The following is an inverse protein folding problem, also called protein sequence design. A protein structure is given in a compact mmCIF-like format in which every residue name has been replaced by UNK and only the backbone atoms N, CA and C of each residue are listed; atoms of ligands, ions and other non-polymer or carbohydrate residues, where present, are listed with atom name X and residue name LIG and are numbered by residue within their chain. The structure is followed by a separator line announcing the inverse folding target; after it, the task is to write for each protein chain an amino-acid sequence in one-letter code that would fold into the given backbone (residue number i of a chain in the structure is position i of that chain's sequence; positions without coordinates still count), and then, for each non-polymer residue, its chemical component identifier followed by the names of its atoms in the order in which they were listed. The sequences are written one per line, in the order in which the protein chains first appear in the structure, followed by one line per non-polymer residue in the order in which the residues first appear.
data_IF_372705394668
#
_entry.id   IF_372705394668
#
_cell.length_a   1.000
_cell.length_b   1.000
_cell.length_c   1.000
_cell.angle_alpha   90.00
_cell.angle_beta   90.00
_cell.angle_gamma   90.00
#
_symmetry.space_group_name_H-M   'P 1'
#
loop_
_entity.id
_entity.type
_entity.pdbx_description
1 polymer ?
#
# COMPACT_ATOMS: atom_id res chain seq x y z
N UNK A 1 -27.12 13.72 -7.72
CA UNK A 1 -26.99 14.50 -6.99
C UNK A 1 -25.72 14.62 -6.57
N UNK A 2 -24.97 13.56 -6.20
CA UNK A 2 -23.75 13.64 -5.60
C UNK A 2 -22.59 14.00 -6.99
N UNK A 3 -22.44 13.49 -8.03
CA UNK A 3 -21.97 14.21 -9.38
C UNK A 3 -21.84 15.63 -9.22
N UNK A 4 -22.81 16.60 -8.97
CA UNK A 4 -23.15 17.48 -9.18
C UNK A 4 -22.64 18.58 -7.84
N UNK A 5 -22.72 18.07 -6.90
CA UNK A 5 -22.05 18.30 -5.39
C UNK A 5 -20.50 18.44 -5.21
N UNK A 6 -19.98 17.31 -6.26
CA UNK A 6 -18.78 16.92 -6.24
C UNK A 6 -18.21 17.99 -7.03
N UNK A 7 -18.53 18.34 -8.22
CA UNK A 7 -18.33 19.53 -9.05
C UNK A 7 -18.18 21.00 -8.56
N UNK A 8 -19.76 20.99 -8.14
CA UNK A 8 -19.69 22.25 -7.14
C UNK A 8 -18.58 22.32 -5.84
N UNK A 9 -17.80 21.47 -5.32
CA UNK A 9 -16.98 21.69 -4.55
C UNK A 9 -15.60 21.48 -4.73
N UNK A 10 -15.20 21.46 -6.34
CA UNK A 10 -14.45 20.70 -6.97
C UNK A 10 -13.68 22.03 -7.91
N UNK A 11 -14.89 22.99 -8.52
CA UNK A 11 -14.97 23.69 -9.32
C UNK A 11 -13.72 24.43 -9.60
N UNK A 12 -13.44 25.58 -8.29
CA UNK A 12 -12.36 26.10 -8.59
C UNK A 12 -11.28 25.93 -7.96
N UNK A 13 -11.59 24.55 -7.79
CA UNK A 13 -9.75 24.26 -7.16
C UNK A 13 -8.51 23.56 -8.57
N UNK A 14 -7.69 24.27 -8.87
CA UNK A 14 -7.24 23.96 -9.91
C UNK A 14 -6.35 22.89 -9.99
N UNK A 15 -6.14 22.67 -8.93
CA UNK A 15 -5.53 20.63 -8.38
C UNK A 15 -6.21 19.72 -8.88
N UNK A 16 -7.81 19.87 -9.18
CA UNK A 16 -8.27 18.87 -9.44
C UNK A 16 -8.75 18.87 -11.25
N UNK A 17 -7.96 17.92 -11.71
CA UNK A 17 -7.57 17.70 -13.43
C UNK A 17 -8.21 16.85 -14.02
N UNK A 18 -8.91 16.14 -13.00
CA UNK A 18 -10.15 15.38 -14.03
C UNK A 18 -11.16 14.58 -12.95
N UNK A 19 -12.00 14.01 -12.97
CA UNK A 19 -12.96 13.68 -12.29
C UNK A 19 -12.86 12.07 -12.98
N UNK A 20 -13.28 11.34 -11.97
CA UNK A 20 -13.81 9.81 -11.92
C UNK A 20 -15.28 9.60 -11.40
N UNK A 21 -16.04 8.61 -12.17
CA UNK A 21 -17.39 8.74 -12.04
C UNK A 21 -17.30 7.19 -11.08
N UNK A 22 -16.67 6.31 -10.56
CA UNK A 22 -16.28 5.38 -10.10
C UNK A 22 -14.75 4.11 -9.95
N UNK A 23 -14.93 3.14 -8.58
CA UNK A 23 -14.03 2.53 -8.98
C UNK A 23 -14.12 1.06 -8.75
N UNK A 24 -13.40 0.11 -9.49
CA UNK A 24 -13.72 -1.18 -10.09
C UNK A 24 -15.63 -1.56 -9.65
N UNK A 25 -15.84 -0.56 -10.32
CA UNK A 25 -17.52 -1.03 -10.28
C UNK A 25 -17.66 -2.04 -11.38
N UNK A 26 -18.14 -3.50 -11.24
CA UNK A 26 -18.56 -4.26 -11.56
C UNK A 26 -19.20 -4.39 -12.83
N UNK A 27 -20.44 -3.93 -12.85
CA UNK A 27 -21.36 -3.57 -13.78
C UNK A 27 -21.10 -2.91 -15.32
N UNK A 28 -19.57 -2.23 -14.91
CA UNK A 28 -19.53 -1.60 -16.13
C UNK A 28 -19.05 -2.89 -17.54
N UNK A 29 -18.91 -3.95 -17.22
CA UNK A 29 -19.11 -5.03 -18.10
C UNK A 29 -20.66 -5.28 -18.42
N UNK A 30 -21.61 -4.99 -18.16
CA UNK A 30 -22.83 -5.09 -18.40
C UNK A 30 -23.38 -4.22 -19.52
N UNK A 31 -24.63 -4.28 -19.89
CA UNK A 31 -25.05 -3.38 -20.61
C UNK A 31 -25.46 -1.97 -20.31
N UNK A 32 -26.46 -1.90 -18.98
CA UNK A 32 -26.93 -0.70 -18.43
C UNK A 32 -25.76 -0.19 -17.77
N UNK A 33 -24.55 -0.73 -17.35
CA UNK A 33 -23.42 -0.35 -16.33
C UNK A 33 -22.72 0.54 -17.75
N UNK A 34 -22.47 0.09 -18.68
CA UNK A 34 -22.28 0.62 -20.16
C UNK A 34 -22.67 2.05 -20.41
N UNK A 35 -24.19 1.92 -20.61
CA UNK A 35 -25.20 2.94 -20.54
C UNK A 35 -24.88 3.88 -19.52
N UNK A 36 -24.83 3.94 -18.42
CA UNK A 36 -25.01 4.49 -17.17
C UNK A 36 -23.28 5.43 -16.80
N UNK A 37 -22.55 4.53 -17.28
CA UNK A 37 -21.27 5.59 -17.22
C UNK A 37 -20.93 6.67 -18.53
N UNK A 38 -21.36 5.92 -19.70
CA UNK A 38 -21.56 7.19 -20.63
C UNK A 38 -22.37 8.34 -20.54
N UNK A 39 -23.78 8.26 -19.42
CA UNK A 39 -24.30 8.90 -19.05
C UNK A 39 -23.71 10.23 -18.41
N UNK A 40 -23.13 9.49 -17.04
CA UNK A 40 -22.45 10.01 -16.02
C UNK A 40 -20.91 10.85 -16.32
N UNK A 41 -20.43 10.17 -17.61
CA UNK A 41 -19.96 11.38 -18.48
C UNK A 41 -20.06 12.86 -19.21
N UNK A 42 -21.19 12.02 -19.61
CA UNK A 42 -22.03 13.45 -20.65
C UNK A 42 -22.47 14.65 -19.71
N UNK A 43 -23.20 13.92 -18.39
CA UNK A 43 -23.45 14.95 -17.34
C UNK A 43 -22.15 15.74 -17.02
N UNK A 44 -21.27 14.70 -16.23
CA UNK A 44 -20.36 16.33 -15.91
C UNK A 44 -19.38 16.57 -17.13
N UNK A 45 -19.25 16.69 -18.17
CA UNK A 45 -19.27 17.24 -19.26
C UNK A 45 -19.94 18.55 -19.36
N UNK A 46 -21.95 18.68 -19.00
CA UNK A 46 -22.52 19.73 -18.70
C UNK A 46 -22.35 20.29 -17.67
N UNK A 47 -21.52 19.81 -16.76
CA UNK A 47 -21.09 20.97 -15.50
C UNK A 47 -20.53 21.18 -15.69
N UNK A 48 -19.22 20.84 -16.62
CA UNK A 48 -17.85 21.10 -16.07
C UNK A 48 -17.16 20.40 -17.68
N UNK A 49 -17.12 21.45 -18.87
CA UNK A 49 -16.66 20.69 -19.73
C UNK A 49 -15.05 20.76 -19.74
N UNK A 50 -14.32 21.19 -19.18
CA UNK A 50 -12.42 21.39 -18.78
C UNK A 50 -12.08 20.84 -18.50
N UNK A 51 -12.19 19.26 -17.80
CA UNK A 51 -11.66 18.41 -17.23
C UNK A 51 -12.39 17.22 -17.35
N UNK A 52 -11.08 16.75 -18.01
CA UNK A 52 -11.63 15.04 -18.24
C UNK A 52 -12.41 13.99 -17.26
N UNK A 53 -13.33 13.31 -17.60
CA UNK A 53 -13.65 12.06 -16.78
C UNK A 53 -13.01 10.66 -17.33
N UNK A 54 -12.61 10.13 -16.27
CA UNK A 54 -12.67 8.26 -16.47
C UNK A 54 -13.19 7.70 -15.40
N UNK A 55 -13.33 6.43 -15.42
CA UNK A 55 -13.51 5.33 -14.31
C UNK A 55 -12.79 4.49 -13.78
N UNK A 56 -11.96 3.96 -12.94
CA UNK A 56 -11.28 2.55 -12.58
C UNK A 56 -12.34 1.58 -12.84
N UNK A 57 -11.60 0.88 -13.85
CA UNK A 57 -11.97 -0.92 -14.54
C UNK A 57 -11.06 -1.90 -13.95
N UNK A 58 -11.26 -2.36 -13.09
CA UNK A 58 -10.67 -4.13 -12.67
C UNK A 58 -11.02 -5.17 -13.77
N UNK A 59 -10.46 -4.81 -15.08
CA UNK A 59 -10.11 -5.80 -16.51
C UNK A 59 -10.98 -7.21 -15.47
N UNK A 60 -10.25 -7.66 -15.32
CA UNK A 60 -10.12 -9.01 -14.76
C UNK A 60 -11.26 -9.76 -14.11
N UNK A 61 -12.01 -8.66 -13.17
CA UNK A 61 -13.05 -8.73 -12.53
C UNK A 61 -14.19 -8.45 -13.02
N UNK A 62 -14.39 -7.58 -14.02
CA UNK A 62 -15.60 -7.26 -14.61
C UNK A 62 -16.16 -8.81 -15.33
N UNK A 63 -14.74 -9.21 -16.06
CA UNK A 63 -15.08 -10.35 -16.85
C UNK A 63 -15.54 -11.61 -15.85
N UNK A 64 -14.84 -11.88 -14.41
CA UNK A 64 -15.91 -12.92 -13.79
C UNK A 64 -16.95 -12.75 -13.19
N UNK A 65 -17.44 -11.01 -12.68
CA UNK A 65 -18.62 -10.86 -12.34
C UNK A 65 -19.76 -11.10 -13.92
N UNK A 66 -19.11 -10.32 -14.85
CA UNK A 66 -20.23 -11.15 -16.40
C UNK A 66 -20.60 -12.03 -16.15
N UNK A 67 -19.35 -13.49 -16.36
CA UNK A 67 -19.88 -14.61 -15.88
C UNK A 67 -20.38 -15.38 -14.07
N UNK A 68 -21.27 -14.12 -13.49
CA UNK A 68 -22.38 -14.58 -12.36
C UNK A 68 -20.87 -14.94 -11.16
N UNK A 69 -19.39 -14.83 -11.26
CA UNK A 69 -19.16 -14.99 -10.43
C UNK A 69 -18.85 -13.17 -8.95
N UNK A 70 -18.99 -13.32 -7.59
CA UNK A 70 -18.78 -12.40 -6.81
C UNK A 70 -19.83 -11.69 -7.17
N UNK A 71 -21.18 -11.56 -7.94
CA UNK A 71 -22.32 -11.22 -7.67
C UNK A 71 -23.08 -10.72 -6.45
N UNK A 72 -23.64 -9.56 -6.43
CA UNK A 72 -23.82 -9.13 -5.17
C UNK A 72 -24.64 -8.72 -5.26
N UNK A 73 -26.07 -9.23 -4.70
CA UNK A 73 -27.33 -8.63 -4.55
C UNK A 73 -27.60 -8.47 -3.03
N UNK A 74 -29.25 -7.67 -2.94
CA UNK A 74 -29.43 -7.09 -1.71
C UNK A 74 -30.13 -8.47 -1.12
N UNK A 75 -31.33 -9.53 -2.12
CA UNK A 75 -31.73 -10.05 -1.50
C UNK A 75 -31.44 -11.26 -1.18
N UNK A 76 -30.02 -11.62 -1.96
CA UNK A 76 -28.84 -12.75 -1.53
C UNK A 76 -28.39 -12.34 -0.08
N UNK A 77 -27.88 -11.01 -0.28
CA UNK A 77 -27.48 -10.77 1.45
C UNK A 77 -28.21 -10.88 2.19
N UNK A 78 -29.55 -10.43 2.50
CA UNK A 78 -30.81 -11.14 3.38
C UNK A 78 -30.86 -12.53 3.40
N UNK A 79 -30.77 -13.48 2.56
CA UNK A 79 -30.91 -14.61 2.88
C UNK A 79 -29.75 -14.92 3.29
N UNK A 80 -28.45 -14.70 3.27
CA UNK A 80 -27.18 -15.02 3.48
C UNK A 80 -27.22 -14.33 4.97
N UNK A 81 -27.55 -13.58 5.66
CA UNK A 81 -27.71 -13.32 6.46
C UNK A 81 -28.39 -14.28 7.68
N UNK A 82 -29.60 -14.16 7.21
CA UNK A 82 -30.56 -14.90 7.96
C UNK A 82 -30.31 -16.66 7.82
N UNK A 83 -29.49 -16.92 7.02
CA UNK A 83 -28.98 -18.39 7.44
C UNK A 83 -27.87 -18.55 7.98
N UNK A 84 -26.89 -17.69 8.29
CA UNK A 84 -25.60 -17.44 9.25
C UNK A 84 -26.46 -17.40 10.70
N UNK A 85 -27.16 -16.49 10.78
CA UNK A 85 -27.97 -16.41 12.06
C UNK A 85 -28.23 -17.69 12.90
N UNK A 86 -28.84 -18.31 11.87
CA UNK A 86 -29.23 -20.11 12.10
C UNK A 86 -28.42 -21.08 12.37
N UNK A 87 -26.91 -20.94 12.12
CA UNK A 87 -25.68 -21.83 12.05
C UNK A 87 -25.49 -22.71 11.43
N UNK A 88 -26.51 -22.98 10.63
CA UNK A 88 -25.96 -23.84 9.00
C UNK A 88 -25.53 -23.60 7.90
N UNK A 89 -24.88 -22.73 7.91
CA UNK A 89 -24.25 -22.26 6.89
C UNK A 89 -22.63 -21.42 6.99
N UNK A 90 -21.07 -21.64 5.92
CA UNK A 90 -20.58 -20.59 6.58
C UNK A 90 -20.93 -19.35 5.00
N UNK A 91 -21.32 -17.93 5.96
CA UNK A 91 -21.56 -16.94 4.95
C UNK A 91 -20.42 -16.90 3.65
N UNK A 92 -21.33 -17.08 2.50
CA UNK A 92 -20.52 -16.76 0.76
C UNK A 92 -20.18 -14.91 1.13
N UNK A 93 -18.72 -15.37 0.89
CA UNK A 93 -18.18 -13.90 -0.09
C UNK A 93 -18.62 -13.53 -0.94
N UNK A 94 -19.18 -11.95 -0.93
CA UNK A 94 -19.36 -11.52 -2.10
C UNK A 94 -18.99 -9.93 -2.21
N UNK A 95 -19.16 -9.60 -3.11
CA UNK A 95 -18.35 -7.88 -4.01
C UNK A 95 -17.12 -7.82 -3.35
N UNK A 96 -16.55 -6.71 -3.13
CA UNK A 96 -15.28 -6.82 -2.66
C UNK A 96 -14.60 -7.37 -1.83
N UNK A 97 -15.26 -8.25 -0.77
CA UNK A 97 -15.04 -8.86 0.15
C UNK A 97 -13.95 -10.64 -1.01
N UNK A 98 -15.14 -10.93 -1.67
CA UNK A 98 -14.74 -11.86 -2.62
C UNK A 98 -13.55 -11.50 -3.43
N UNK A 99 -13.52 -10.74 -4.31
CA UNK A 99 -12.20 -10.09 -5.39
C UNK A 99 -11.44 -9.94 -4.17
N UNK A 100 -11.04 -9.30 -3.22
CA UNK A 100 -9.73 -9.51 -2.19
C UNK A 100 -9.30 -10.72 -1.76
N UNK A 101 -10.40 -11.37 -1.61
CA UNK A 101 -10.43 -13.18 -1.01
C UNK A 101 -9.24 -13.56 -2.33
N UNK A 102 -9.83 -13.57 -3.39
CA UNK A 102 -9.42 -13.90 -5.18
C UNK A 102 -8.18 -13.38 -5.45
N UNK A 103 -8.05 -12.19 -5.24
CA UNK A 103 -6.99 -11.71 -5.49
C UNK A 103 -6.05 -12.07 -4.59
N UNK A 104 -5.34 -12.29 -3.38
CA UNK A 104 -4.90 -12.75 -2.53
C UNK A 104 -4.30 -14.13 -3.09
N UNK A 105 -4.99 -15.13 -3.61
CA UNK A 105 -5.05 -16.30 -3.98
C UNK A 105 -4.36 -16.50 -4.91
N UNK A 106 -5.06 -15.59 -5.74
CA UNK A 106 -4.76 -15.85 -7.23
C UNK A 106 -3.22 -15.04 -7.52
N UNK A 107 -3.26 -14.24 -6.40
CA UNK A 107 -1.71 -13.04 -6.76
C UNK A 107 -1.83 -12.08 -8.05
N UNK A 108 -0.98 -11.58 -7.99
CA UNK A 108 -0.95 -10.09 -8.50
C UNK A 108 -0.79 -10.42 -10.66
N UNK A 109 0.06 -11.61 -10.48
CA UNK A 109 0.95 -12.22 -11.54
C UNK A 109 -0.52 -12.86 -12.47
N UNK A 110 -1.24 -14.13 -11.76
CA UNK A 110 -2.84 -14.06 -12.60
C UNK A 110 -3.78 -13.33 -12.67
N UNK A 111 -3.51 -12.13 -11.84
CA UNK A 111 -4.78 -11.28 -12.18
C UNK A 111 -4.55 -10.64 -13.45
N UNK A 112 -3.05 -10.08 -14.09
CA UNK A 112 -2.59 -9.00 -14.48
C UNK A 112 -2.23 -10.00 -16.02
N UNK A 113 -2.45 -11.31 -15.84
CA UNK A 113 -2.24 -12.23 -16.93
C UNK A 113 -3.82 -12.64 -17.59
N UNK A 114 -4.91 -12.76 -16.80
CA UNK A 114 -6.13 -12.74 -16.73
C UNK A 114 -6.95 -11.68 -17.43
N UNK A 115 -6.57 -10.40 -16.82
CA UNK A 115 -6.69 -9.27 -18.07
C UNK A 115 -6.38 -9.40 -19.25
N UNK A 116 -5.54 -9.96 -19.61
CA UNK A 116 -5.02 -9.94 -21.21
C UNK A 116 -6.24 -10.93 -22.14
N UNK A 117 -6.73 -11.86 -21.54
CA UNK A 117 -7.35 -12.39 -22.25
C UNK A 117 -8.55 -11.76 -23.68
N UNK A 118 -8.62 -12.26 -24.43
CA UNK A 118 -9.69 -11.57 -25.50
C UNK A 118 -11.19 -11.07 -24.61
N UNK A 119 -11.81 -12.19 -24.04
CA UNK A 119 -13.30 -11.97 -23.41
C UNK A 119 -13.18 -10.99 -22.62
N UNK A 120 -12.14 -10.21 -21.62
CA UNK A 120 -11.98 -9.32 -20.70
C UNK A 120 -12.04 -8.15 -21.62
N UNK A 121 -11.21 -8.19 -22.87
CA UNK A 121 -11.57 -6.82 -23.93
C UNK A 121 -13.13 -6.32 -24.51
N UNK A 122 -13.36 -7.92 -25.14
CA UNK A 122 -15.10 -7.27 -25.25
C UNK A 122 -16.05 -7.23 -24.00
N UNK A 123 -15.80 -7.19 -22.76
CA UNK A 123 -16.60 -6.76 -21.53
C UNK A 123 -16.01 -5.48 -21.03
N UNK A 124 -15.17 -4.92 -21.74
CA UNK A 124 -14.34 -3.89 -20.81
C UNK A 124 -15.02 -2.26 -22.13
N UNK A 125 -14.26 -2.46 -23.58
CA UNK A 125 -13.88 -1.98 -23.96
C UNK A 125 -14.90 -0.62 -24.73
N UNK A 126 -16.29 -1.00 -24.54
CA UNK A 126 -16.96 -0.38 -24.51
C UNK A 126 -17.61 0.39 -23.22
N UNK A 127 -17.32 0.20 -22.49
CA UNK A 127 -17.38 1.28 -20.88
C UNK A 127 -15.86 2.37 -21.01
N UNK A 128 -14.66 1.70 -21.95
CA UNK A 128 -13.74 2.60 -21.87
C UNK A 128 -14.19 3.69 -23.20
N UNK A 129 -15.08 3.38 -24.20
CA UNK A 129 -14.92 4.11 -25.36
C UNK A 129 -16.32 5.50 -24.82
N UNK A 130 -16.64 5.01 -23.40
CA UNK A 130 -17.61 6.45 -23.52
C UNK A 130 -16.78 7.37 -21.79
N UNK A 131 -15.62 6.96 -22.24
CA UNK A 131 -14.27 8.08 -21.23
C UNK A 131 -13.52 8.62 -21.89
N UNK A 132 -12.92 9.91 -21.50
CA UNK A 132 -11.67 10.84 -22.13
C UNK A 132 -10.34 10.13 -21.50
N UNK A 133 -10.36 9.50 -20.74
CA UNK A 133 -9.42 8.66 -20.25
C UNK A 133 -9.86 7.19 -19.31
N UNK A 134 -9.64 6.08 -20.19
CA UNK A 134 -8.98 4.84 -19.60
C UNK A 134 -8.84 4.48 -18.38
N UNK A 135 -9.58 4.14 -17.20
CA UNK A 135 -8.55 3.84 -16.43
C UNK A 135 -8.75 2.08 -15.99
N UNK A 136 -7.54 1.88 -15.51
CA UNK A 136 -7.30 0.59 -15.86
C UNK A 136 -6.87 0.29 -14.42
N UNK A 137 -7.24 -1.12 -13.33
CA UNK A 137 -6.98 -1.17 -12.43
C UNK A 137 -5.78 -2.56 -12.86
N UNK A 138 -5.33 -2.33 -12.13
CA UNK A 138 -4.12 -4.26 -12.34
C UNK A 138 -3.85 -4.73 -13.64
N UNK A 139 -4.52 -3.31 -14.88
CA UNK A 139 -3.80 -4.24 -16.08
C UNK A 139 -2.63 -3.76 -17.00
N UNK A 140 -1.64 -3.44 -16.51
CA UNK A 140 -1.14 -3.26 -17.01
C UNK A 140 -0.12 -3.78 -18.42
N UNK A 141 -0.33 -4.96 -18.14
CA UNK A 141 0.15 -6.06 -19.16
C UNK A 141 -0.62 -5.68 -20.67
N UNK A 142 -2.28 -5.07 -20.30
CA UNK A 142 -2.70 -4.58 -21.46
C UNK A 142 -2.24 -3.75 -22.54
N UNK A 143 -1.63 -2.46 -21.67
CA UNK A 143 -1.55 -1.41 -22.49
C UNK A 143 -0.89 -1.56 -24.16
N UNK A 144 0.16 -1.85 -23.71
CA UNK A 144 0.78 -2.09 -25.18
C UNK A 144 -0.21 -2.43 -26.15
N UNK A 145 -0.95 -3.81 -25.78
CA UNK A 145 -2.33 -4.06 -26.91
C UNK A 145 -3.05 -3.39 -27.06
N UNK A 146 -3.13 -2.84 -26.33
CA UNK A 146 -4.32 -1.86 -26.26
C UNK A 146 -4.83 -0.18 -26.78
N UNK A 147 -3.38 0.39 -26.94
CA UNK A 147 -2.89 1.41 -27.52
C UNK A 147 -2.64 1.13 -29.17
N UNK A 148 -2.13 -0.18 -29.48
CA UNK A 148 -2.28 -0.55 -30.57
C UNK A 148 -3.62 -0.52 -31.36
N UNK A 149 -4.64 -1.14 -30.60
CA UNK A 149 -5.73 -1.85 -31.09
C UNK A 149 -6.79 -0.40 -31.21
N UNK A 150 -6.87 0.59 -29.55
CA UNK A 150 -7.57 1.85 -30.22
C UNK A 150 -6.54 3.04 -29.76
N UNK A 151 -6.06 3.44 -31.00
CA UNK A 151 -4.94 4.56 -31.45
C UNK A 151 -5.12 5.83 -30.39
N UNK A 152 -6.75 6.28 -30.26
CA UNK A 152 -7.15 7.52 -29.65
C UNK A 152 -7.49 6.99 -28.11
N UNK A 153 -6.84 5.78 -27.41
CA UNK A 153 -7.38 5.81 -26.04
C UNK A 153 -6.03 6.58 -25.24
N UNK A 154 -6.57 7.11 -24.47
CA UNK A 154 -5.54 7.42 -23.40
C UNK A 154 -5.80 6.27 -22.59
N UNK A 155 -4.59 6.19 -21.72
CA UNK A 155 -4.55 4.85 -20.74
C UNK A 155 -4.34 5.82 -19.44
N UNK A 156 -4.55 5.67 -18.03
CA UNK A 156 -4.18 6.09 -16.90
C UNK A 156 -4.48 4.79 -16.07
N UNK A 157 -3.09 4.01 -15.29
CA UNK A 157 -3.43 3.76 -14.30
C UNK A 157 -3.98 3.98 -13.05
N UNK A 158 -5.36 3.67 -13.51
CA UNK A 158 -6.24 4.00 -11.70
C UNK A 158 -5.96 3.28 -10.81
N UNK A 159 -5.38 1.95 -10.94
CA UNK A 159 -5.04 1.38 -9.48
C UNK A 159 -3.78 0.47 -10.14
N UNK A 160 -2.50 0.42 -9.99
CA UNK A 160 -1.39 -0.69 -10.04
C UNK A 160 -0.56 -1.44 -9.10
N UNK A 161 -0.36 -2.24 -9.02
CA UNK A 161 0.70 -2.66 -8.42
C UNK A 161 1.97 -2.24 -7.52
N UNK A 162 2.42 -2.23 -6.35
CA UNK A 162 3.45 -1.29 -5.89
C UNK A 162 5.13 -2.00 -7.21
N UNK A 163 5.14 -3.21 -7.84
CA UNK A 163 6.09 -3.51 -8.11
C UNK A 163 6.03 -3.72 -9.57
N UNK A 164 4.96 -3.00 -10.05
CA UNK A 164 4.87 -2.25 -11.64
C UNK A 164 5.33 -0.78 -11.40
N UNK A 165 5.76 -0.26 -10.82
CA UNK A 165 6.01 1.38 -10.79
C UNK A 165 7.24 0.88 -12.07
N UNK A 166 8.41 0.44 -11.76
CA UNK A 166 9.80 0.44 -13.04
C UNK A 166 8.63 0.07 -14.36
N UNK A 167 7.99 -0.36 -14.68
CA UNK A 167 7.68 -0.81 -15.88
C UNK A 167 6.94 -0.09 -16.59
N UNK A 168 5.81 0.34 -15.51
CA UNK A 168 5.01 1.58 -16.07
C UNK A 168 5.55 2.78 -16.43
N UNK A 169 6.65 3.32 -15.23
CA UNK A 169 7.39 4.45 -15.61
C UNK A 169 7.84 4.03 -17.18
N UNK A 170 8.97 3.26 -17.35
CA UNK A 170 9.79 2.85 -18.41
C UNK A 170 8.49 2.77 -19.64
N UNK A 171 7.38 2.26 -19.77
CA UNK A 171 6.63 2.50 -20.67
C UNK A 171 5.98 3.77 -20.81
N UNK A 172 5.67 4.81 -19.95
CA UNK A 172 4.51 6.05 -19.62
C UNK A 172 6.03 7.34 -20.80
N UNK A 173 7.77 6.55 -20.44
CA UNK A 173 8.03 7.78 -20.90
C UNK A 173 8.51 7.50 -22.31
N UNK A 174 7.88 6.59 -23.15
CA UNK A 174 8.33 6.46 -24.43
C UNK A 174 6.66 6.23 -25.28
N UNK A 175 5.24 6.12 -23.91
CA UNK A 175 4.00 6.23 -24.81
C UNK A 175 3.51 7.25 -24.28
N UNK A 176 3.47 8.64 -24.83
CA UNK A 176 2.56 9.54 -24.56
C UNK A 176 0.80 9.81 -23.94
N UNK A 177 0.45 8.20 -24.21
CA UNK A 177 -1.06 8.17 -24.27
C UNK A 177 -1.29 7.43 -23.12
N UNK A 178 -0.29 7.54 -22.41
CA UNK A 178 -0.13 6.83 -20.64
C UNK A 178 0.36 7.75 -20.15
N UNK A 179 -0.71 8.44 -19.19
CA UNK A 179 -0.87 9.80 -18.97
C UNK A 179 -1.03 9.44 -17.56
N UNK A 180 -0.81 9.03 -16.74
CA UNK A 180 -0.58 8.94 -15.36
C UNK A 180 -0.90 7.79 -14.59
N UNK A 181 -0.61 6.88 -13.40
CA UNK A 181 -0.55 6.36 -12.73
C UNK A 181 -1.19 6.60 -11.01
N UNK A 182 -1.66 6.04 -10.23
CA UNK A 182 -1.91 6.04 -9.29
C UNK A 182 -2.02 4.26 -8.58
N UNK A 183 -0.34 4.41 -8.06
CA UNK A 183 -0.13 2.86 -6.78
C UNK A 183 -0.90 2.50 -5.64
N UNK A 184 -1.21 1.34 -5.63
CA UNK A 184 -2.23 1.33 -4.37
C UNK A 184 -1.33 0.15 -3.67
N UNK A 185 -0.74 0.60 -2.43
CA UNK A 185 -1.72 2.10 -1.87
C UNK A 185 -0.05 2.80 -1.50
N UNK A 186 -0.48 3.88 -1.67
CA UNK A 186 0.83 5.19 -1.03
C UNK A 186 1.45 5.27 0.42
N UNK A 187 0.33 5.44 0.75
CA UNK A 187 0.22 5.54 2.53
C UNK A 187 -1.02 4.26 2.79
N UNK A 188 -0.71 3.69 3.82
CA UNK A 188 -1.62 2.13 4.28
C UNK A 188 -2.80 2.96 5.25
N UNK A 189 -3.79 2.33 5.54
CA UNK A 189 -5.51 2.80 6.00
C UNK A 189 -5.58 1.42 6.71
N UNK A 190 -6.47 2.22 7.27
CA UNK A 190 -7.72 1.27 8.35
C UNK A 190 -8.68 0.74 7.10
N UNK A 191 -9.47 -0.20 7.42
CA UNK A 191 -10.20 -1.00 6.92
C UNK A 191 -10.15 -2.64 6.86
N UNK A 192 -10.35 -3.21 5.65
CA UNK A 192 -10.21 -4.26 5.05
C UNK A 192 -8.60 -4.89 5.97
N UNK A 193 -8.95 -5.13 7.09
CA UNK A 193 -7.97 -5.43 7.50
C UNK A 193 -7.03 -7.10 7.26
N UNK A 194 -5.32 -6.81 7.51
CA UNK A 194 -4.89 -8.18 6.53
C UNK A 194 -4.72 -7.86 4.98
N UNK A 195 -5.72 -6.95 3.98
CA UNK A 195 -5.24 -6.60 2.72
C UNK A 195 -4.01 -6.62 2.84
N UNK A 196 -3.02 -7.00 1.36
CA UNK A 196 -2.02 -7.00 1.37
C UNK A 196 -0.71 -7.34 2.41
N UNK A 197 -0.99 -7.44 3.95
CA UNK A 197 -0.15 -7.90 5.12
C UNK A 197 0.20 -9.50 4.67
N UNK A 198 1.78 -9.53 5.13
CA UNK A 198 2.37 -11.31 5.08
C UNK A 198 1.86 -11.46 6.41
N UNK A 199 1.45 -12.65 7.06
CA UNK A 199 0.95 -13.52 7.91
C UNK A 199 2.33 -15.01 7.65
N UNK A 200 3.01 -15.11 8.54
CA UNK A 200 3.98 -16.02 8.59
C UNK A 200 3.36 -17.29 9.12
N UNK A 201 3.68 -18.68 8.90
CA UNK A 201 3.33 -19.48 9.33
C UNK A 201 3.33 -19.74 10.96
N UNK A 202 4.89 -19.56 11.36
CA UNK A 202 4.79 -19.00 12.75
C UNK A 202 4.57 -18.05 13.60
N UNK A 203 3.63 -17.23 12.90
CA UNK A 203 3.40 -15.62 13.65
C UNK A 203 1.57 -15.62 13.23
N UNK A 204 1.37 -16.19 12.13
CA UNK A 204 -0.23 -16.21 12.00
C UNK A 204 -0.76 -15.88 12.85
N UNK A 205 -1.80 -15.34 13.59
CA UNK A 205 -2.84 -15.29 14.57
C UNK A 205 -3.53 -16.63 14.27
N UNK A 206 -3.47 -17.60 15.16
CA UNK A 206 -4.44 -18.61 14.71
C UNK A 206 -6.14 -18.70 14.63
N UNK A 207 -6.16 -17.05 15.43
CA UNK A 207 -7.77 -16.66 15.37
C UNK A 207 -7.76 -14.99 14.76
N UNK A 208 -7.19 -14.36 13.55
CA UNK A 208 -7.51 -13.56 13.23
C UNK A 208 -8.57 -12.65 13.52
N UNK A 209 -9.68 -13.59 13.26
CA UNK A 209 -11.34 -13.40 13.72
C UNK A 209 -11.69 -12.23 14.85
N UNK A 210 -10.64 -12.56 16.01
CA UNK A 210 -10.84 -11.91 17.13
C UNK A 210 -10.21 -10.92 17.61
N UNK A 211 -9.04 -10.64 16.71
CA UNK A 211 -8.60 -9.60 16.68
C UNK A 211 -8.62 -8.36 15.76
N UNK A 212 -8.61 -9.05 14.66
CA UNK A 212 -8.40 -8.33 13.30
C UNK A 212 -7.03 -7.41 13.08
N UNK A 213 -6.76 -7.12 11.78
CA UNK A 213 -5.38 -6.41 11.63
C UNK A 213 -6.15 -5.17 11.39
N UNK A 214 -5.84 -3.93 12.29
CA UNK A 214 -5.63 -2.67 12.33
C UNK A 214 -5.72 -2.01 11.15
N UNK A 215 -4.85 -2.13 9.91
CA UNK A 215 -4.18 -1.72 9.21
C UNK A 215 -4.29 -2.92 8.13
N UNK A 216 -4.06 -2.13 6.44
CA UNK A 216 -4.62 -3.10 5.30
C UNK A 216 -3.35 -3.67 5.75
N UNK A 217 -1.88 -3.42 5.42
CA UNK A 217 -0.47 -3.65 5.27
C UNK A 217 -0.09 -3.06 4.03
N UNK A 218 -0.82 -2.88 2.88
CA UNK A 218 -0.31 -2.72 1.90
C UNK A 218 0.47 -1.49 1.21
N UNK A 219 0.33 -0.32 2.30
CA UNK A 219 1.06 0.91 2.47
C UNK A 219 2.58 0.85 1.75
N UNK A 220 3.44 1.75 0.97
CA UNK A 220 4.32 1.93 0.98
C UNK A 220 5.26 2.64 2.73
N UNK A 221 4.20 3.91 3.21
CA UNK A 221 4.25 4.42 4.35
C UNK A 221 3.00 3.53 4.95
N UNK A 222 3.96 3.44 6.57
CA UNK A 222 2.94 2.80 7.21
C UNK A 222 1.74 4.22 7.39
N UNK A 223 0.79 3.25 8.50
CA UNK A 223 -0.01 4.49 8.77
C UNK A 223 0.70 5.53 10.32
N UNK A 224 1.37 5.13 10.28
CA UNK A 224 2.66 6.37 11.38
C UNK A 224 3.34 7.00 10.43
N UNK A 225 3.67 6.88 9.18
CA UNK A 225 4.59 7.79 8.55
C UNK A 225 5.93 7.26 8.38
N UNK A 226 6.00 5.77 8.69
CA UNK A 226 7.64 5.20 8.71
C UNK A 226 7.72 4.23 7.27
N UNK A 227 8.81 4.67 6.47
CA UNK A 227 8.83 4.39 5.10
C UNK A 227 9.41 2.88 4.98
N UNK A 228 8.66 2.10 3.83
CA UNK A 228 9.36 0.70 4.06
C UNK A 228 10.19 0.63 2.81
N UNK A 229 10.66 -1.09 2.42
CA UNK A 229 11.58 -0.80 1.09
C UNK A 229 10.66 -0.75 -0.16
N UNK A 230 9.18 -0.58 -0.06
CA UNK A 230 8.55 -0.44 -1.39
C UNK A 230 8.39 0.98 -1.67
N UNK A 231 8.66 1.82 -0.34
CA UNK A 231 9.03 3.30 -0.84
C UNK A 231 10.00 3.26 -1.20
N UNK A 232 11.35 3.20 -0.64
CA UNK A 232 12.68 3.19 -1.50
C UNK A 232 12.49 2.54 -3.08
N UNK A 233 11.86 1.54 -3.15
CA UNK A 233 11.51 0.90 -4.67
C UNK A 233 10.75 1.65 -5.09
N UNK A 234 10.04 2.46 -4.85
CA UNK A 234 9.04 2.87 -5.72
C UNK A 234 9.81 4.89 -5.78
N UNK A 235 10.63 5.36 -5.12
CA UNK A 235 11.40 6.37 -5.72
C UNK A 235 12.17 6.03 -6.75
N UNK A 236 12.95 5.13 -6.38
CA UNK A 236 14.15 4.61 -7.95
C UNK A 236 13.46 4.29 -8.89
N UNK A 237 12.30 3.54 -8.92
CA UNK A 237 11.16 3.11 -10.33
C UNK A 237 11.02 4.83 -10.88
N UNK A 238 10.53 5.02 -10.28
CA UNK A 238 10.11 6.45 -10.80
C UNK A 238 11.28 8.10 -10.67
N UNK A 239 12.79 7.38 -11.06
CA UNK A 239 13.60 7.88 -11.15
C UNK A 239 13.70 9.62 -10.05
N UNK A 240 12.95 9.13 -9.04
CA UNK A 240 13.36 10.39 -7.83
C UNK A 240 14.96 10.15 -7.22
N UNK A 241 15.09 9.15 -7.11
CA UNK A 241 16.54 8.79 -6.56
C UNK A 241 16.79 7.75 -7.14
N UNK A 242 18.57 7.34 -7.09
CA UNK A 242 19.12 6.73 -8.29
C UNK A 242 19.21 5.83 -7.56
N UNK A 243 19.40 5.57 -6.26
CA UNK A 243 20.02 4.85 -5.18
C UNK A 243 21.54 4.78 -5.32
N UNK A 244 21.85 3.25 -4.60
CA UNK A 244 21.27 2.46 -4.11
C UNK A 244 20.75 2.18 -2.98
N UNK A 245 19.07 1.78 -2.19
CA UNK A 245 18.90 1.78 -1.27
C UNK A 245 19.02 -0.04 -0.81
N UNK A 246 19.33 -0.32 0.27
CA UNK A 246 19.27 -1.27 0.77
C UNK A 246 17.82 -1.10 1.57
N UNK A 247 17.34 -2.45 1.69
CA UNK A 247 16.41 -2.97 2.56
C UNK A 247 16.56 -4.49 2.92
N UNK A 248 16.39 -4.90 4.24
CA UNK A 248 16.38 -6.15 4.69
C UNK A 248 15.33 -6.70 5.24
N UNK A 249 14.80 -8.10 4.19
CA UNK A 249 13.49 -8.73 4.78
C UNK A 249 13.97 -9.05 6.70
N UNK A 250 12.94 -9.19 7.28
CA UNK A 250 13.16 -9.47 8.99
C UNK A 250 13.73 -10.98 9.06
N UNK A 251 15.09 -10.61 9.52
CA UNK A 251 16.03 -12.25 9.14
C UNK A 251 15.22 -13.28 10.30
N UNK A 252 14.43 -12.64 11.33
CA UNK A 252 14.15 -13.82 12.13
C UNK A 252 12.80 -14.58 11.48
N UNK A 253 12.22 -14.03 10.51
CA UNK A 253 10.83 -14.22 9.63
C UNK A 253 11.21 -15.38 8.39
N UNK A 254 11.16 -16.33 8.30
CA UNK A 254 11.87 -17.65 7.76
C UNK A 254 10.53 -18.55 6.94
N UNK A 255 9.43 -19.08 7.46
CA UNK A 255 8.33 -19.24 7.23
C UNK A 255 7.81 -18.98 5.84
N UNK A 256 6.61 -20.09 5.39
CA UNK A 256 6.00 -19.33 4.47
C UNK A 256 5.22 -18.14 4.53
N UNK A 257 4.90 -17.01 3.63
CA UNK A 257 3.82 -16.58 4.20
C UNK A 257 2.32 -16.61 3.78
N UNK A 258 1.36 -15.51 4.28
CA UNK A 258 0.07 -16.16 2.99
C UNK A 258 0.17 -14.95 2.13
N UNK A 259 -0.76 -15.58 0.93
CA UNK A 259 -0.47 -14.79 -0.56
C UNK A 259 -0.87 -13.70 -0.26
N UNK A 260 0.04 -12.73 -0.84
CA UNK A 260 -0.60 -11.30 -0.90
C UNK A 260 -0.17 -10.36 -2.12
N UNK A 261 -0.95 -10.18 -2.85
CA UNK A 261 -0.97 -9.37 -4.27
C UNK A 261 -0.56 -7.88 -4.39
N UNK A 262 -0.58 -7.28 -2.89
CA UNK A 262 -0.58 -6.04 -2.81
C UNK A 262 0.38 -5.28 -2.49
N UNK A 263 1.58 -6.40 -0.97
CA UNK A 263 2.62 -6.22 -0.78
C UNK A 263 3.54 -6.99 -1.43
N UNK A 264 4.37 -5.81 -1.77
CA UNK A 264 5.52 -6.52 -2.35
C UNK A 264 6.72 -6.80 -1.78
N UNK A 265 7.07 -6.29 -0.78
CA UNK A 265 7.93 -7.15 0.31
C UNK A 265 7.54 -6.04 1.69
N UNK A 266 8.18 -6.90 3.07
CA UNK A 266 8.06 -6.30 4.05
C UNK A 266 9.80 -6.15 4.71
N UNK A 267 10.79 -6.00 3.64
CA UNK A 267 12.27 -5.07 3.91
C UNK A 267 12.21 -4.02 4.34
N UNK A 268 13.04 -3.44 5.22
CA UNK A 268 13.47 -2.27 6.23
C UNK A 268 14.77 -2.07 5.86
N UNK A 269 14.79 -0.64 5.79
CA UNK A 269 16.09 -0.15 6.12
C UNK A 269 16.95 -0.38 7.75
N UNK A 270 17.00 -1.69 7.55
CA UNK A 270 17.99 -2.13 8.96
C UNK A 270 19.14 -3.25 8.74
N UNK A 271 19.75 -2.96 9.19
CA UNK A 271 21.23 -4.39 9.12
C UNK A 271 21.35 -4.66 10.68
N UNK A 272 20.56 -4.61 11.54
CA UNK A 272 20.15 -5.08 13.09
C UNK A 272 19.67 -5.68 13.63
N UNK A 273 19.58 -7.40 13.07
CA UNK A 273 19.05 -8.43 13.39
C UNK A 273 19.58 -8.99 14.69
N UNK A 274 19.71 -8.75 16.32
CA UNK A 274 20.34 -9.21 16.91
C UNK A 274 20.01 -11.07 17.14
N UNK A 275 20.45 -11.54 17.59
CA UNK A 275 20.16 -12.88 17.65
C UNK A 275 20.12 -14.03 16.37
N UNK A 276 20.21 -13.44 15.04
CA UNK A 276 19.91 -13.77 13.93
C UNK A 276 21.07 -14.39 13.27
N UNK A 277 22.98 -14.19 14.05
CA UNK A 277 24.23 -14.60 13.44
C UNK A 277 23.86 -15.50 12.79
N UNK A 278 24.57 -15.56 11.72
CA UNK A 278 24.44 -16.77 10.85
C UNK A 278 23.54 -17.54 9.55
N UNK A 279 22.37 -16.75 10.32
CA UNK A 279 20.77 -16.88 9.67
C UNK A 279 21.25 -16.13 8.25
N UNK A 280 20.20 -16.95 7.51
CA UNK A 280 20.28 -16.34 6.05
C UNK A 280 19.22 -15.10 5.71
N UNK A 281 20.11 -13.86 5.57
CA UNK A 281 19.23 -12.81 5.54
C UNK A 281 19.04 -12.72 3.74
N UNK A 282 17.77 -11.75 3.77
CA UNK A 282 17.30 -11.56 1.92
C UNK A 282 17.44 -10.23 2.25
N UNK A 283 18.57 -9.88 1.34
CA UNK A 283 18.42 -8.77 0.78
C UNK A 283 18.45 -7.73 -0.20
N UNK A 284 17.61 -6.25 -0.08
CA UNK A 284 17.13 -6.85 -1.64
C UNK A 284 17.62 -5.02 -2.12
N UNK A 285 18.15 -5.01 -3.28
CA UNK A 285 18.83 -3.32 -3.66
C UNK A 285 18.04 -2.45 -4.50
N UNK A 286 17.74 -1.71 -4.77
CA UNK A 286 16.96 -0.69 -5.37
C UNK A 286 18.09 0.39 -6.10
N UNK A 287 18.22 0.25 -7.66
CA UNK A 287 19.14 1.16 -7.50
C UNK A 287 18.92 1.12 -9.56
N UNK A 288 18.75 2.41 -9.96
CA UNK A 288 19.01 2.60 -11.68
C UNK A 288 20.43 2.47 -11.83
N UNK A 289 20.79 1.66 -12.45
CA UNK A 289 22.22 0.53 -12.55
C UNK A 289 22.45 -0.16 -13.63
N UNK A 290 23.32 -0.42 -13.82
CA UNK A 290 24.09 -1.69 -14.84
C UNK A 290 23.96 -2.48 -14.03
N UNK A 291 24.65 -2.36 -12.67
CA UNK A 291 25.02 -3.37 -11.71
C UNK A 291 25.37 -2.64 -9.99
N UNK A 292 24.90 -4.06 -9.33
CA UNK A 292 25.56 -3.85 -7.84
C UNK A 292 25.93 -4.60 -7.39
N UNK A 293 27.05 -4.60 -6.77
CA UNK A 293 27.69 -4.76 -5.86
C UNK A 293 27.57 -5.03 -4.32
N UNK A 294 27.39 -6.32 -3.86
CA UNK A 294 27.16 -6.11 -2.17
C UNK A 294 28.35 -6.52 -1.39
N UNK A 295 28.52 -5.86 -0.47
CA UNK A 295 29.45 -6.50 0.32
C UNK A 295 29.37 -6.02 2.04
N UNK A 296 29.55 -7.40 2.52
CA UNK A 296 29.57 -7.69 3.58
C UNK A 296 30.93 -7.42 4.86
N UNK A 297 30.86 -6.62 5.56
CA UNK A 297 32.14 -6.22 6.57
C UNK A 297 33.86 -5.92 5.18
N UNK A 298 33.23 -5.57 4.30
CA UNK A 298 34.61 -5.05 2.80
C UNK A 298 34.50 -5.74 2.56
N UNK A 299 34.32 -7.76 2.13
CA UNK A 299 34.24 -8.92 1.27
C UNK A 299 32.91 -8.78 0.20
N UNK A 300 32.90 -8.96 -0.87
CA UNK A 300 32.49 -8.92 -1.27
C UNK A 300 31.54 -10.42 -1.56
N UNK A 301 29.69 -10.30 -1.22
CA UNK A 301 29.61 -11.23 -1.56
C UNK A 301 28.93 -11.46 -2.98
N UNK A 302 28.99 -10.71 -3.84
CA UNK A 302 27.92 -11.10 -5.16
C UNK A 302 27.97 -9.70 -5.79
N UNK A 303 28.10 -9.77 -6.90
CA UNK A 303 27.81 -8.53 -8.16
C UNK A 303 26.57 -9.29 -8.69
N UNK A 304 25.78 -8.59 -9.51
CA UNK A 304 24.25 -8.72 -10.18
C UNK A 304 23.96 -7.52 -11.34
N UNK A 305 23.55 -8.27 -12.49
CA UNK A 305 23.07 -7.09 -13.26
C UNK A 305 21.43 -6.76 -13.20
N UNK A 306 21.78 -5.47 -13.51
CA UNK A 306 19.88 -4.96 -12.91
C UNK A 306 19.59 -4.94 -14.56
N UNK A 307 18.88 -5.71 -15.67
CA UNK A 307 17.97 -5.91 -16.56
C UNK A 307 17.07 -5.86 -16.55
N UNK A 308 16.38 -4.86 -17.62
CA UNK A 308 15.19 -4.17 -17.21
C UNK A 308 14.17 -4.18 -15.85
N UNK A 309 15.33 -3.58 -14.95
CA UNK A 309 14.20 -3.60 -13.78
C UNK A 309 14.95 -2.64 -12.67
N UNK A 310 15.30 -2.19 -11.76
CA UNK A 310 15.18 -1.68 -10.72
C UNK A 310 15.31 -2.25 -9.30
N UNK A 311 15.39 -3.54 -9.29
CA UNK A 311 15.34 -4.25 -7.86
C UNK A 311 16.42 -5.40 -7.74
N UNK A 312 17.14 -5.66 -6.95
CA UNK A 312 17.89 -7.10 -7.34
C UNK A 312 18.22 -7.70 -5.25
N UNK A 313 17.78 -8.53 -5.48
CA UNK A 313 17.60 -9.62 -4.20
C UNK A 313 18.98 -10.63 -4.01
N UNK A 314 19.74 -10.24 -2.58
CA UNK A 314 20.91 -10.61 -1.97
C UNK A 314 20.38 -11.67 -1.45
N UNK A 315 21.18 -13.60 -0.91
CA UNK A 315 21.11 -13.93 -0.06
C UNK A 315 22.20 -14.29 0.63
N UNK A 316 22.37 -13.81 1.86
CA UNK A 316 23.47 -13.68 2.66
C UNK A 316 23.58 -13.76 4.43
N UNK A 317 24.95 -14.88 4.79
CA UNK A 317 24.69 -15.38 6.25
C UNK A 317 24.66 -13.87 6.60
N UNK A 318 23.40 -13.55 7.81
CA UNK A 318 23.62 -11.93 8.71
C UNK A 318 24.65 -12.76 9.67
N UNK A 319 25.96 -11.12 9.79
CA UNK A 319 27.09 -11.07 9.92
C UNK A 319 26.80 -9.68 10.80
N UNK A 320 27.22 -9.59 12.07
CA UNK A 320 27.38 -7.78 12.51
C UNK A 320 28.07 -7.48 12.16
N UNK A 321 27.94 -5.99 12.08
CA UNK A 321 29.49 -5.05 10.79
C UNK A 321 28.30 -4.31 9.50
N UNK A 322 28.70 -4.01 8.51
CA UNK A 322 28.60 -3.00 7.66
C UNK A 322 28.15 -4.25 6.60
N UNK A 323 26.93 -3.81 6.18
CA UNK A 323 26.39 -4.16 4.64
C UNK A 323 26.03 -2.71 3.68
N UNK A 324 26.88 -3.38 2.53
CA UNK A 324 27.40 -1.91 1.61
C UNK A 324 26.90 -2.28 0.40
N UNK A 325 25.74 -1.50 -0.51
CA UNK A 325 25.81 -1.78 -1.96
C UNK A 325 26.39 -0.48 -2.55
N UNK A 326 27.01 -0.96 -3.73
CA UNK A 326 27.61 -0.60 -4.27
C UNK A 326 26.79 -0.43 -6.22
N UNK A 327 26.71 0.74 -6.72
CA UNK A 327 25.88 0.49 -7.68
C UNK A 327 27.13 1.18 -9.24
N UNK A 328 26.93 0.40 -10.42
CA UNK A 328 27.86 0.81 -11.72
C UNK A 328 26.99 0.94 -12.30
N UNK A 329 27.57 2.31 -13.44
CA UNK A 329 27.14 2.24 -14.86
C UNK A 329 27.57 1.07 -15.77
N UNK A 330 26.99 0.98 -17.25
CA UNK A 330 27.39 0.38 -18.25
C UNK A 330 29.26 0.19 -18.08
N UNK A 331 29.91 0.78 -17.77
CA UNK A 331 31.27 0.64 -18.24
C UNK A 331 32.10 0.59 -17.15
N UNK A 332 31.24 0.11 -15.78
CA UNK A 332 32.05 0.01 -14.38
C UNK A 332 32.48 0.79 -13.72
N UNK A 333 31.96 1.52 -13.92
CA UNK A 333 32.48 2.94 -12.89
C UNK A 333 31.29 2.80 -11.44
N UNK A 334 31.19 3.51 -10.44
CA UNK A 334 30.61 3.59 -9.69
C UNK A 334 29.97 4.44 -9.64
N UNK A 335 28.66 4.55 -9.73
CA UNK A 335 27.96 5.71 -9.75
C UNK A 335 26.74 5.85 -8.38
N UNK A 336 27.26 5.23 -7.20
CA UNK A 336 26.63 5.30 -5.85
C UNK A 336 27.09 4.48 -4.76
N UNK A 337 26.68 4.57 -3.78
CA UNK A 337 27.07 4.01 -2.64
C UNK A 337 26.13 3.95 -1.95
N UNK A 338 25.79 2.86 -0.85
CA UNK A 338 24.74 2.86 0.20
C UNK A 338 25.35 1.95 1.42
N UNK A 339 25.25 2.29 2.98
CA UNK A 339 25.66 1.50 3.82
C UNK A 339 24.70 1.47 4.99
N UNK A 340 24.48 0.30 5.38
CA UNK A 340 23.60 0.19 6.57
C UNK A 340 24.84 -0.54 7.47
N UNK A 341 24.42 -0.17 8.66
CA UNK A 341 25.36 -0.88 10.15
C UNK A 341 24.66 -1.53 11.35
N UNK A 342 25.06 -2.54 11.54
CA UNK A 342 24.56 -3.27 12.89
C UNK A 342 24.58 -1.99 13.72
N UNK A 343 23.10 -2.18 14.66
CA UNK A 343 23.25 -1.17 15.97
C UNK A 343 24.61 -1.61 16.92
N UNK A 344 25.16 -0.68 17.48
CA UNK A 344 25.64 -0.99 19.06
C UNK A 344 24.94 -1.59 20.31
N UNK A 345 25.54 -2.45 21.42
CA UNK A 345 24.50 -2.91 22.47
C UNK A 345 23.46 -2.36 23.03
N UNK A 346 24.49 -0.62 23.43
CA UNK A 346 23.40 -0.16 24.38
C UNK A 346 22.59 0.77 23.16
N UNK A 347 21.27 0.19 24.07
CA UNK A 347 19.98 1.22 23.78
C UNK A 347 19.69 2.00 23.90
N UNK A 348 19.41 3.08 23.22
CA UNK A 348 18.86 4.49 23.69
C UNK A 348 17.31 4.50 22.78
N UNK A 349 16.29 4.91 23.60
CA UNK A 349 15.17 5.65 23.52
C UNK A 349 15.25 7.41 22.60
N UNK A 350 15.15 7.50 21.14
CA UNK A 350 15.11 8.34 20.63
C UNK A 350 13.89 9.05 19.87
N UNK A 351 13.70 10.26 20.54
CA UNK A 351 12.58 11.05 20.39
C UNK A 351 12.78 12.35 18.94
N UNK A 352 12.24 11.89 18.15
CA UNK A 352 11.92 13.10 16.78
C UNK A 352 10.83 13.68 16.72
N UNK A 353 10.85 14.97 16.61
CA UNK A 353 9.46 16.06 17.18
C UNK A 353 9.30 16.69 15.38
N UNK A 354 8.31 16.10 14.60
CA UNK A 354 8.05 16.98 13.22
C UNK A 354 8.43 18.82 13.25
N UNK A 355 7.86 19.15 14.50
CA UNK A 355 8.14 20.79 14.85
C UNK A 355 8.95 20.79 16.37
N UNK A 356 9.71 21.76 16.11
CA UNK A 356 10.28 22.18 17.20
C UNK A 356 9.45 22.35 18.55
N UNK A 357 8.30 23.26 18.62
CA UNK A 357 7.10 23.80 18.99
C UNK A 357 5.75 23.66 18.18
N UNK A 358 4.81 23.66 19.12
CA UNK A 358 3.59 23.43 19.02
C UNK A 358 3.00 24.36 19.64
N UNK A 359 1.58 25.58 18.88
CA UNK A 359 0.87 26.42 18.95
C UNK A 359 -0.43 25.59 19.86
N UNK A 360 -0.88 26.42 20.81
CA UNK A 360 -2.37 25.87 21.28
C UNK A 360 -3.32 25.76 20.50
N UNK A 361 -3.47 23.98 20.41
CA UNK A 361 -4.57 23.86 19.59
C UNK A 361 -4.20 23.10 18.29
N UNK A 362 -2.42 23.20 17.65
CA UNK A 362 -2.07 22.73 17.06
C UNK A 362 -1.93 20.77 17.58
N UNK A 363 -1.90 20.34 16.08
CA UNK A 363 -1.69 18.65 16.63
C UNK A 363 0.16 18.88 16.32
N UNK A 364 0.54 17.80 17.46
CA UNK A 364 2.02 17.47 17.30
C UNK A 364 2.25 15.90 16.81
N UNK A 365 2.95 15.63 16.51
CA UNK A 365 3.74 14.07 16.16
C UNK A 365 4.93 14.20 16.53
N UNK A 366 5.08 13.22 17.36
CA UNK A 366 6.65 12.56 18.25
C UNK A 366 6.98 11.26 17.46
N UNK A 367 8.30 10.49 17.12
CA UNK A 367 8.44 9.14 16.70
C UNK A 367 9.26 8.57 17.71
N UNK A 368 8.92 7.69 18.55
CA UNK A 368 9.66 7.33 19.60
C UNK A 368 10.72 6.00 19.02
N UNK A 369 11.57 5.94 18.92
CA UNK A 369 12.59 4.95 18.16
C UNK A 369 13.47 4.45 19.24
N UNK A 370 13.66 2.67 19.31
CA UNK A 370 14.80 2.19 19.88
C UNK A 370 16.35 2.31 19.46
N UNK A 371 17.22 2.80 19.36
CA UNK A 371 18.34 3.15 18.49
C UNK A 371 19.16 2.86 19.16
N UNK A 372 20.71 2.61 18.63
CA UNK A 372 22.03 2.64 19.55
C UNK A 372 22.35 4.72 20.34
N UNK A 373 23.34 4.22 19.94
CA UNK A 373 23.96 5.87 20.49
C UNK A 373 24.37 6.39 19.05
N UNK A 374 24.17 6.47 18.15
CA UNK A 374 24.75 6.45 17.35
C UNK A 374 23.43 7.10 16.06
N UNK A 375 22.28 6.55 16.88
CA UNK A 375 21.20 6.30 16.22
C UNK A 375 20.64 5.39 14.99
N UNK A 376 21.58 4.15 14.70
CA UNK A 376 21.13 3.21 14.65
C UNK A 376 19.93 2.27 14.61
N UNK A 377 19.00 2.38 13.95
CA UNK A 377 17.50 1.94 14.31
C UNK A 377 17.99 0.15 14.99
N UNK A 378 16.89 -0.09 16.28
CA UNK A 378 17.01 -1.27 16.82
C UNK A 378 16.22 -2.70 16.42
N UNK A 379 15.54 -2.62 15.72
CA UNK A 379 14.01 -3.15 15.26
C UNK A 379 13.45 -4.14 16.24
N UNK A 380 14.58 -5.03 16.74
CA UNK A 380 13.97 -6.18 17.46
C UNK A 380 13.92 -5.78 18.97
N UNK A 381 14.43 -4.76 19.29
CA UNK A 381 14.16 -4.06 20.92
C UNK A 381 12.86 -4.19 21.28
N UNK A 382 12.22 -4.85 22.48
CA UNK A 382 10.63 -4.68 22.75
C UNK A 382 11.27 -4.02 24.40
N UNK A 383 10.10 -3.04 24.80
CA UNK A 383 10.17 -2.44 25.81
C UNK A 383 9.25 -2.14 26.42
N UNK A 384 8.80 -2.50 27.44
CA UNK A 384 7.23 -1.12 27.98
C UNK A 384 7.66 0.28 27.98
N UNK A 385 6.82 0.98 26.94
CA UNK A 385 6.63 2.53 27.22
C UNK A 385 5.40 3.00 28.17
N UNK A 386 5.90 4.26 28.93
CA UNK A 386 4.94 5.22 29.47
C UNK A 386 5.23 6.72 29.00
N UNK A 387 4.04 7.25 28.67
CA UNK A 387 3.94 8.59 27.81
C UNK A 387 3.27 9.48 28.49
N UNK A 388 4.33 10.44 29.46
CA UNK A 388 3.17 11.70 30.32
C UNK A 388 3.57 12.80 29.40
N UNK A 389 2.61 13.69 28.97
CA UNK A 389 2.15 14.62 28.09
C UNK A 389 2.02 16.29 29.67
N UNK A 390 2.37 17.06 29.60
CA UNK A 390 2.47 18.20 30.11
C UNK A 390 2.12 19.50 29.52
N UNK A 391 1.08 20.33 29.57
CA UNK A 391 0.96 21.08 28.86
C UNK A 391 0.00 21.34 27.35
N UNK A 392 -0.41 19.47 27.45
CA UNK A 392 -1.40 19.05 26.32
C UNK A 392 -1.90 17.98 26.43
N UNK A 393 -2.64 17.31 25.72
CA UNK A 393 -3.62 16.58 25.77
C UNK A 393 -2.92 15.26 24.96
N UNK A 394 -2.49 14.39 25.27
CA UNK A 394 -2.22 13.09 24.49
C UNK A 394 -3.23 12.38 23.97
N UNK A 395 -3.29 12.53 22.82
CA UNK A 395 -4.50 12.13 21.89
C UNK A 395 -4.41 10.48 21.54
N UNK A 396 -3.28 10.11 21.30
CA UNK A 396 -3.14 8.79 20.93
C UNK A 396 -1.59 8.32 21.24
N UNK A 397 -1.28 6.83 21.28
CA UNK A 397 0.15 6.38 21.46
C UNK A 397 -0.29 5.15 20.87
N UNK A 398 0.92 4.40 20.33
CA UNK A 398 0.91 3.36 19.58
C UNK A 398 1.99 2.92 19.17
N UNK A 399 2.23 1.53 19.31
CA UNK A 399 3.74 1.05 18.36
C UNK A 399 3.51 0.58 17.06
N UNK A 400 4.60 0.78 16.47
CA UNK A 400 4.71 0.20 14.87
C UNK A 400 5.85 -0.50 14.75
N UNK A 401 5.91 -1.50 14.93
CA UNK A 401 6.73 -2.83 14.53
C UNK A 401 6.13 -3.35 13.61
N UNK A 402 6.36 -3.89 12.26
CA UNK A 402 6.11 -4.10 11.68
C UNK A 402 4.97 -5.82 12.07
N UNK A 403 5.52 -6.54 12.99
CA UNK A 403 5.09 -7.60 13.87
C UNK A 403 3.49 -6.19 14.66
N UNK A 404 3.60 -5.46 15.28
CA UNK A 404 3.60 -4.85 16.68
C UNK A 404 1.99 -4.26 16.86
N UNK A 405 1.12 -4.32 15.50
CA UNK A 405 -0.07 -3.97 15.70
C UNK A 405 -0.42 -4.90 16.24
N UNK A 406 -0.07 -6.35 16.72
CA UNK A 406 -0.82 -7.52 16.65
C UNK A 406 -0.58 -7.65 18.47
N UNK A 407 1.23 -7.36 18.38
CA UNK A 407 1.04 -7.35 20.41
C UNK A 407 0.77 -6.38 20.74
N UNK A 408 0.80 -4.96 20.55
CA UNK A 408 0.29 -3.96 21.45
C UNK A 408 -1.45 -4.44 21.59
N UNK A 409 -1.88 -4.97 20.57
CA UNK A 409 -3.66 -5.71 20.66
C UNK A 409 -3.24 -6.68 21.52
N UNK A 410 -2.83 -7.63 21.71
CA UNK A 410 -2.19 -9.06 22.47
C UNK A 410 -2.24 -8.39 23.96
N UNK A 411 -0.99 -7.87 24.16
CA UNK A 411 -0.67 -7.71 25.49
C UNK A 411 -1.78 -6.47 26.38
N UNK A 412 -2.25 -6.00 25.61
CA UNK A 412 -3.13 -4.92 26.18
C UNK A 412 -4.59 -5.04 25.66
N UNK A 413 -4.68 -5.63 24.90
CA UNK A 413 -6.38 -5.84 23.95
C UNK A 413 -6.69 -4.33 23.28
N UNK A 414 -7.34 -4.49 22.60
CA UNK A 414 -7.73 -3.42 21.55
C UNK A 414 -8.03 -2.39 22.52
N UNK A 415 -8.73 -2.25 23.61
CA UNK A 415 -9.35 -1.63 24.60
C UNK A 415 -8.27 -1.22 25.52
N UNK A 416 -7.06 -1.53 25.86
CA UNK A 416 -5.74 -0.79 26.02
C UNK A 416 -5.29 0.56 25.25
N UNK A 417 -5.24 0.23 23.96
CA UNK A 417 -5.05 1.27 22.67
C UNK A 417 -6.17 2.67 22.97
N UNK A 418 -7.78 1.83 23.09
CA UNK A 418 -8.81 2.58 23.12
C UNK A 418 -9.44 2.91 24.34
N UNK A 419 -8.98 2.36 25.90
CA UNK A 419 -9.38 3.26 26.89
C UNK A 419 -8.70 4.47 27.21
N UNK A 420 -7.42 4.80 26.52
CA UNK A 420 -6.82 6.34 26.60
C UNK A 420 -8.03 7.21 26.22
N UNK A 421 -8.64 6.87 24.99
CA UNK A 421 -9.42 7.38 24.11
C UNK A 421 -11.53 7.56 24.25
N UNK A 422 -11.11 6.57 25.21
CA UNK A 422 -12.93 5.82 25.43
C UNK A 422 -13.63 6.59 26.34
N UNK A 423 -12.54 6.71 27.24
CA UNK A 423 -13.55 7.88 28.25
C UNK A 423 -14.34 8.92 28.04
N UNK A 424 -14.46 9.55 26.74
CA UNK A 424 -15.81 10.19 25.80
C UNK A 424 -16.62 9.54 24.74
N UNK A 425 -17.37 8.33 25.46
CA UNK A 425 -18.38 7.87 25.23
C UNK A 425 -18.71 8.66 23.65
N UNK A 426 -18.39 7.75 22.31
CA UNK A 426 -19.51 7.12 21.41
C UNK A 426 -18.67 6.40 20.49
N UNK A 427 -19.54 5.24 20.14
CA UNK A 427 -18.51 4.49 19.10
C UNK A 427 -18.37 5.33 17.52
N UNK A 428 -18.72 6.33 17.84
CA UNK A 428 -17.58 7.53 16.69
C UNK A 428 -16.18 8.10 16.50
N UNK A 429 -15.92 7.67 18.15
CA UNK A 429 -14.62 8.04 18.06
C UNK A 429 -13.76 7.15 17.84
N UNK A 430 -14.40 5.46 17.94
CA UNK A 430 -13.33 4.67 17.40
C UNK A 430 -12.63 4.78 16.40
N UNK A 431 -13.59 5.00 15.04
CA UNK A 431 -13.38 5.29 13.64
C UNK A 431 -12.37 6.59 13.94
N UNK A 432 -12.42 7.12 14.54
CA UNK A 432 -12.07 8.71 14.69
C UNK A 432 -10.13 8.41 14.75
N UNK A 433 -9.78 7.63 15.93
CA UNK A 433 -8.48 7.50 16.32
C UNK A 433 -7.81 6.59 15.42
N UNK A 434 -8.39 5.88 14.65
CA UNK A 434 -7.77 5.18 13.49
C UNK A 434 -7.70 6.15 11.99
N UNK A 435 -8.62 6.75 11.52
CA UNK A 435 -8.72 7.90 10.77
C UNK A 435 -8.32 9.08 11.42
N UNK A 436 -7.96 8.96 12.61
CA UNK A 436 -7.67 9.62 13.83
C UNK A 436 -5.96 10.69 13.45
N UNK A 437 -5.55 9.95 12.76
CA UNK A 437 -4.31 10.79 12.29
C UNK A 437 -4.62 11.75 11.65
N UNK A 438 -5.68 11.98 11.05
CA UNK A 438 -6.46 13.01 10.22
C UNK A 438 -7.51 13.54 10.67
N UNK A 439 -8.26 13.32 11.34
CA UNK A 439 -9.98 13.01 11.93
C UNK A 439 -9.79 13.91 12.69
N UNK A 440 -8.79 13.25 13.85
CA UNK A 440 -8.65 14.07 15.38
C UNK A 440 -8.89 15.53 15.28
N UNK A 441 -8.00 15.89 14.25
CA UNK A 441 -7.82 17.44 13.40
C UNK A 441 -9.40 18.49 13.05
N UNK A 442 -10.11 17.74 13.01
CA UNK A 442 -11.62 18.04 12.40
C UNK A 442 -12.46 18.09 14.32
N UNK A 443 -12.45 16.91 14.78
CA UNK A 443 -13.11 16.76 15.91
C UNK A 443 -12.95 17.49 17.31
N UNK A 444 -11.88 18.36 17.48
CA UNK A 444 -11.59 18.57 18.67
C UNK A 444 -11.98 20.14 18.71
N UNK A 445 -11.75 20.60 17.79
CA UNK A 445 -12.03 22.20 17.20
C UNK A 445 -13.69 22.14 17.48
N UNK A 446 -14.52 21.11 17.40
CA UNK A 446 -16.36 20.66 17.54
C UNK A 446 -16.52 20.93 18.76
N UNK A 447 -15.72 20.04 19.81
CA UNK A 447 -16.23 19.83 21.32
C UNK A 447 -15.79 20.87 22.21
N UNK A 448 -14.93 21.94 21.90
CA UNK A 448 -14.92 22.93 22.62
C UNK A 448 -15.72 24.06 22.53
N UNK A 449 -17.05 24.25 22.21
CA UNK A 449 -18.37 25.13 21.94
C UNK A 449 -19.26 24.77 22.79
#
# INVERSE_FOLDING_TARGET
KDLKDMVEKDYNHPCVIMYSTGNEVAETGQKEGIRLTGNMTEYLHKLDGTRPVSCGINIFFNFLYSMGFGVYSDEKAKKDAQQSDAGTKKKKTVGSEFYNTLAGLLGDKTMKLGATLHACDVKTRDAYANMDIAGYNYGILRYKHDLKKYPDRLILGSETFCKDAYDFYEMAKREKRIVGDFVWAGMDYIGEAGIGAWEYEDYAPADAKECGWLTAGSGRINILGFAGGEAAYTKVALEKEKGPFIAVKPVYQRGRHSPSAWKMTDAIESWSWKGCEGMKAVVEVYARAASVELYLNGRSVGKKKLKDCCNITFNVPYENGKLTAVSYDSNGIEIGRCTLKTAADKTVLTMKTEKGAIKAGELGFIRLSYTDETGILKPMEKHHMAVKVENGTLLGFGNVLWEGVHDAVQEEGLLGIFKGGLTAGSAGTCAALVFGYLASLVFDSKMKK
#
